data_IF_994637681312
#
_entry.id   IF_994637681312
#
_cell.length_a   1.000
_cell.length_b   1.000
_cell.length_c   1.000
_cell.angle_alpha   90.00
_cell.angle_beta   90.00
_cell.angle_gamma   90.00
#
_symmetry.space_group_name_H-M   'P 1'
#
loop_
_entity.id
_entity.type
_entity.pdbx_description
1 polymer ?
#
# COMPACT_ATOMS: atom_id res chain seq x y z
N UNK A 1 8.32 -9.10 4.97
CA UNK A 1 7.76 -9.58 6.57
C UNK A 1 6.13 -9.08 6.10
N UNK A 2 5.47 -9.82 6.82
CA UNK A 2 4.01 -9.16 7.44
C UNK A 2 3.92 -8.62 8.21
N UNK A 3 4.14 -6.86 8.40
CA UNK A 3 4.46 -6.40 9.64
C UNK A 3 3.27 -5.26 8.93
N UNK A 4 2.72 -4.05 9.83
CA UNK A 4 2.34 -2.74 9.95
C UNK A 4 3.23 -1.71 9.22
N UNK A 5 2.82 -1.11 8.72
CA UNK A 5 3.51 -0.02 7.83
C UNK A 5 3.31 1.43 8.94
N UNK A 6 4.84 1.62 9.49
CA UNK A 6 4.51 2.73 10.26
C UNK A 6 4.25 4.53 9.75
N UNK A 7 4.63 4.38 8.50
CA UNK A 7 4.11 5.67 7.57
C UNK A 7 4.98 6.40 7.69
N UNK A 8 6.45 6.08 7.74
CA UNK A 8 7.77 6.83 7.42
C UNK A 8 7.91 7.00 5.75
N UNK A 9 7.28 7.29 5.06
CA UNK A 9 7.31 7.16 3.84
C UNK A 9 8.76 7.24 3.14
N UNK A 10 9.73 6.67 3.40
CA UNK A 10 11.01 6.06 2.86
C UNK A 10 11.00 5.90 1.21
N UNK A 11 9.94 4.90 1.06
CA UNK A 11 9.23 4.32 -0.41
C UNK A 11 8.60 5.27 -1.16
N UNK A 12 8.70 6.25 -0.51
CA UNK A 12 8.00 7.77 -1.80
C UNK A 12 9.03 8.00 -2.74
N UNK A 13 8.67 7.30 -3.91
CA UNK A 13 9.56 7.48 -5.15
C UNK A 13 9.43 6.83 -6.35
N UNK A 14 8.54 5.78 -6.55
CA UNK A 14 8.11 4.74 -7.47
C UNK A 14 8.30 5.33 -8.82
N UNK A 15 8.68 5.06 -9.99
CA UNK A 15 8.78 5.95 -11.39
C UNK A 15 7.03 5.64 -11.60
N UNK A 16 6.68 4.38 -11.62
CA UNK A 16 5.20 4.89 -12.03
C UNK A 16 4.12 5.73 -11.21
N UNK A 17 4.90 6.47 -10.15
CA UNK A 17 4.01 7.83 -9.35
C UNK A 17 2.92 6.97 -8.65
N UNK A 18 2.60 6.05 -7.75
CA UNK A 18 2.25 5.25 -7.29
C UNK A 18 2.45 5.63 -6.17
N UNK A 19 2.03 6.34 -5.50
CA UNK A 19 1.81 7.14 -3.56
C UNK A 19 1.84 5.79 -2.60
N UNK A 20 2.85 4.98 -2.71
CA UNK A 20 3.10 3.44 -1.60
C UNK A 20 2.62 4.31 -0.30
N UNK A 21 3.23 4.90 0.19
CA UNK A 21 2.90 5.35 1.76
C UNK A 21 1.50 5.35 1.90
N UNK A 22 0.74 5.93 0.89
CA UNK A 22 -0.87 5.80 1.42
C UNK A 22 -1.40 4.79 0.80
N UNK A 23 -1.07 3.95 0.06
CA UNK A 23 -1.94 2.25 -0.16
C UNK A 23 -0.97 1.55 1.05
N UNK A 24 -0.04 1.87 1.71
CA UNK A 24 0.62 1.06 2.70
C UNK A 24 -0.68 1.13 4.48
N UNK A 25 -0.66 2.67 4.25
CA UNK A 25 -1.26 3.73 5.15
C UNK A 25 -3.04 2.85 5.17
N UNK A 26 -3.51 2.78 3.83
CA UNK A 26 -4.73 1.93 3.69
C UNK A 26 -4.42 0.41 4.00
N UNK A 27 -3.41 0.09 3.49
CA UNK A 27 -3.02 -1.41 4.08
C UNK A 27 -3.20 -1.84 5.55
N UNK A 28 -3.07 -0.95 6.31
CA UNK A 28 -2.76 -1.09 7.31
C UNK A 28 -4.62 -1.61 8.56
N UNK A 29 -5.43 -0.82 7.54
CA UNK A 29 -6.43 -0.67 7.84
C UNK A 29 -7.22 -2.44 8.04
N UNK A 30 -7.06 -2.98 6.55
CA UNK A 30 -6.71 -4.39 7.03
C UNK A 30 -6.48 -5.53 7.99
N UNK A 31 -4.96 -4.86 7.84
CA UNK A 31 -4.55 -5.63 9.25
C UNK A 31 -5.14 -5.02 10.84
N UNK A 32 -5.60 -3.84 10.98
CA UNK A 32 -6.90 -3.42 12.49
C UNK A 32 -7.63 -4.03 12.10
N UNK A 33 -8.80 -4.31 11.05
CA UNK A 33 -10.08 -4.43 11.13
C UNK A 33 -10.13 -5.67 10.21
N UNK A 34 -9.35 -7.55 10.52
CA UNK A 34 -9.69 -8.27 10.06
C UNK A 34 -11.09 -8.45 9.58
N UNK A 35 -12.05 -8.39 10.09
CA UNK A 35 -13.66 -8.77 9.32
C UNK A 35 -13.42 -7.58 8.06
N UNK A 36 -12.96 -6.37 8.46
CA UNK A 36 -13.75 -5.94 7.13
C UNK A 36 -12.45 -6.21 5.91
N UNK A 37 -11.52 -6.52 6.35
CA UNK A 37 -10.52 -7.00 5.06
C UNK A 37 -10.41 -6.12 4.03
N UNK A 38 -10.84 -5.91 2.30
CA UNK A 38 -10.42 -5.33 1.23
C UNK A 38 -11.51 -4.35 1.53
N UNK A 39 -12.45 -4.37 1.97
CA UNK A 39 -13.52 -3.22 2.71
C UNK A 39 -13.28 -1.54 3.20
N UNK A 40 -12.03 -1.83 4.30
CA UNK A 40 -11.10 -1.34 5.24
C UNK A 40 -10.25 -0.68 4.07
N UNK A 41 -9.69 -1.77 3.36
CA UNK A 41 -8.52 -0.58 2.19
C UNK A 41 -9.53 0.40 1.42
N UNK A 42 -10.56 -0.31 0.85
CA UNK A 42 -10.92 0.66 -0.23
C UNK A 42 -11.73 2.04 0.64
N UNK A 43 -12.01 1.79 1.73
CA UNK A 43 -12.70 2.99 2.32
C UNK A 43 -11.87 3.68 2.91
N UNK A 44 -10.30 3.47 3.41
CA UNK A 44 -9.31 4.73 3.25
C UNK A 44 -8.68 5.06 2.39
N UNK A 45 -8.88 4.15 1.33
CA UNK A 45 -8.28 5.12 0.00
C UNK A 45 -9.72 6.21 -0.03
N UNK A 46 -10.71 5.41 -0.54
CA UNK A 46 -11.48 7.25 -0.87
C UNK A 46 -11.98 7.97 -0.31
N UNK A 47 -12.32 7.61 1.60
CA UNK A 47 -12.45 8.68 2.60
C UNK A 47 -11.42 9.27 3.08
N UNK A 48 -10.20 9.27 2.45
CA UNK A 48 -8.78 9.78 3.51
C UNK A 48 -7.91 9.96 2.49
N UNK A 49 -7.90 9.40 1.81
CA UNK A 49 -6.62 9.29 0.69
C UNK A 49 -6.83 10.15 -0.76
N UNK A 50 -8.46 10.01 -1.20
CA UNK A 50 -9.37 10.37 -2.55
C UNK A 50 -8.39 9.49 -3.37
N UNK A 51 -8.16 8.52 -3.40
CA UNK A 51 -7.17 7.55 -4.58
C UNK A 51 -7.80 6.38 -4.99
N UNK A 52 -7.83 5.93 -6.05
CA UNK A 52 -8.52 4.75 -6.66
C UNK A 52 -7.71 3.86 -6.31
N UNK A 53 -8.22 2.58 -6.40
CA UNK A 53 -7.57 1.01 -6.01
C UNK A 53 -6.73 0.62 -7.33
N UNK A 54 -6.92 1.19 -8.37
CA UNK A 54 -6.85 0.92 -9.52
C UNK A 54 -5.20 1.19 -9.97
N UNK A 55 -5.13 2.60 -9.48
CA UNK A 55 -3.57 3.20 -9.20
C UNK A 55 -2.54 2.06 -8.81
N UNK A 56 -3.02 1.15 -7.59
CA UNK A 56 -1.76 0.55 -7.67
C UNK A 56 -1.46 -0.63 -8.06
N UNK A 57 -2.61 -1.17 -9.30
CA UNK A 57 -2.37 -2.46 -10.83
C UNK A 57 -1.47 -1.57 -11.82
N UNK A 58 -1.00 -0.42 -11.46
CA UNK A 58 0.33 0.20 -12.43
C UNK A 58 1.34 -0.34 -12.25
N UNK A 59 1.18 -0.95 -10.93
CA UNK A 59 2.55 -1.73 -10.32
C UNK A 59 3.42 -2.60 -11.35
N UNK A 60 4.75 -2.05 -11.68
CA UNK A 60 5.47 -2.92 -12.77
C UNK A 60 6.63 -3.56 -11.77
N UNK A 61 6.03 -4.03 -10.47
CA UNK A 61 6.95 -5.09 -9.77
C UNK A 61 8.57 -4.54 -9.71
N UNK A 62 9.19 -3.19 -9.84
CA UNK A 62 10.09 -2.69 -9.84
C UNK A 62 11.18 -3.03 -8.45
N UNK A 63 10.99 -2.94 -7.53
CA UNK A 63 11.60 -3.44 -6.37
C UNK A 63 11.49 -2.31 -5.50
N UNK A 64 12.16 -0.84 -5.96
CA UNK A 64 12.45 0.41 -5.40
C UNK A 64 11.65 0.58 -4.40
N UNK A 65 10.58 0.45 -4.11
CA UNK A 65 9.64 0.67 -2.56
C UNK A 65 10.42 -0.38 -1.84
N UNK A 66 10.84 -1.67 -2.08
CA UNK A 66 11.11 -2.77 -1.09
C UNK A 66 12.51 -2.42 -0.46
N UNK A 67 13.61 -1.68 -1.73
CA UNK A 67 14.67 -1.69 -1.36
C UNK A 67 14.67 -0.49 -0.13
N UNK A 68 13.59 0.68 -0.81
CA UNK A 68 13.67 2.04 0.37
C UNK A 68 12.80 1.52 1.90
N UNK A 69 12.40 0.53 1.51
CA UNK A 69 11.68 0.51 3.00
C UNK A 69 12.29 -0.40 4.49
N UNK A 70 12.35 0.06 5.59
CA UNK A 70 13.05 -0.06 6.62
C UNK A 70 13.15 -1.03 7.61
N UNK A 71 11.25 -1.30 7.11
CA UNK A 71 10.50 -2.62 7.67
C UNK A 71 10.63 -3.54 6.90
N UNK A 72 10.87 -3.82 5.68
CA UNK A 72 11.45 -4.95 4.98
C UNK A 72 9.97 -5.56 4.50
N UNK A 73 8.27 -4.61 4.57
CA UNK A 73 6.88 -5.32 4.58
C UNK A 73 6.98 -5.38 3.21
N UNK A 74 6.34 -6.72 2.53
CA UNK A 74 6.14 -6.82 1.44
C UNK A 74 5.24 -6.00 0.05
N UNK A 75 5.19 -4.80 -0.16
CA UNK A 75 5.13 -3.48 -0.65
C UNK A 75 3.97 -4.32 -1.58
N UNK A 76 5.16 -5.05 -2.43
CA UNK A 76 4.36 -5.42 -4.21
C UNK A 76 3.38 -6.23 -4.04
N UNK A 77 3.52 -7.24 -2.84
CA UNK A 77 2.58 -8.32 -2.69
C UNK A 77 1.09 -7.22 -2.33
N UNK A 78 1.55 -6.13 -1.32
CA UNK A 78 0.07 -5.61 -1.11
C UNK A 78 -0.33 -5.01 -2.23
N UNK A 79 0.11 -4.26 -3.01
CA UNK A 79 0.10 -3.37 -4.19
C UNK A 79 -0.91 -4.35 -4.62
N UNK A 80 -0.28 -5.34 -5.19
CA UNK A 80 -1.16 -6.64 -6.06
C UNK A 80 -2.46 -6.98 -5.63
N UNK A 81 -2.34 -7.38 -4.43
CA UNK A 81 -3.89 -7.34 -3.39
C UNK A 81 -4.73 -6.29 -3.63
N UNK A 82 -4.02 -5.10 -3.36
CA UNK A 82 -5.39 -3.75 -3.43
C UNK A 82 -5.72 -3.76 -5.01
N UNK A 83 -4.83 -3.87 -5.88
CA UNK A 83 -5.39 -3.88 -7.44
C UNK A 83 -6.84 -4.86 -7.46
N UNK A 84 -6.34 -6.51 -6.84
CA UNK A 84 -7.65 -6.98 -7.29
C UNK A 84 -7.00 -8.02 -8.00
#
# INVERSE_FOLDING_TARGET
MEGICTGCAYCDGCPQNIPIPKFMDAYNQKIFDEKAGQSAIENRLKWHWHLDRSVAGTCVACGMCEEACTQHINIIERLKEIAG
#
